data_IF_441086750253
#
_entry.id   IF_441086750253
#
_cell.length_a   1.000
_cell.length_b   1.000
_cell.length_c   1.000
_cell.angle_alpha   90.00
_cell.angle_beta   90.00
_cell.angle_gamma   90.00
#
_symmetry.space_group_name_H-M   'P 1'
#
loop_
_entity.id
_entity.type
_entity.pdbx_description
1 polymer ?
#
# COMPACT_ATOMS: atom_id res chain seq x y z
N UNK A 1 13.80 -6.13 21.91
CA UNK A 1 14.07 -6.09 20.20
C UNK A 1 12.55 -5.97 19.72
N UNK A 2 12.33 -4.55 18.92
CA UNK A 2 10.76 -4.17 18.78
C UNK A 2 10.26 -4.99 17.55
N UNK A 3 8.97 -5.18 17.94
CA UNK A 3 8.51 -6.56 16.92
C UNK A 3 8.24 -5.50 15.66
N UNK A 4 8.08 -5.97 14.59
CA UNK A 4 7.32 -5.13 13.18
C UNK A 4 6.23 -4.76 13.01
N UNK A 5 5.42 -4.76 14.12
CA UNK A 5 3.72 -4.19 14.17
C UNK A 5 3.80 -2.98 15.09
N UNK A 6 4.72 -3.56 15.91
CA UNK A 6 5.17 -2.49 17.51
C UNK A 6 5.58 -1.21 16.37
N UNK A 7 6.50 -1.57 15.56
CA UNK A 7 7.68 -0.73 15.03
C UNK A 7 6.73 0.68 14.18
N UNK A 8 5.80 0.08 13.52
CA UNK A 8 4.71 0.92 12.82
C UNK A 8 3.42 1.56 13.40
N UNK A 9 3.15 1.12 14.77
CA UNK A 9 2.31 1.63 15.74
C UNK A 9 2.13 3.61 15.58
N UNK A 10 0.97 3.62 14.86
CA UNK A 10 0.70 5.57 15.27
C UNK A 10 2.10 5.85 13.80
N UNK A 11 2.19 4.79 12.99
CA UNK A 11 3.02 5.68 12.21
C UNK A 11 2.51 6.17 10.99
N UNK A 12 2.54 7.25 9.88
CA UNK A 12 2.34 7.33 8.41
C UNK A 12 3.26 6.68 7.69
N UNK A 13 2.85 6.20 6.48
CA UNK A 13 3.77 5.46 5.65
C UNK A 13 3.50 6.10 4.22
N UNK A 14 4.58 6.85 3.31
CA UNK A 14 4.71 6.48 2.28
C UNK A 14 5.02 5.48 1.15
N UNK A 15 3.89 4.91 0.68
CA UNK A 15 4.30 3.90 -0.61
C UNK A 15 4.53 4.20 -2.00
N UNK A 16 5.43 3.96 -2.61
CA UNK A 16 5.53 4.16 -4.10
C UNK A 16 5.61 3.40 -4.61
N UNK A 17 4.77 2.98 -5.61
CA UNK A 17 4.78 2.09 -6.68
C UNK A 17 3.91 0.66 -6.20
N UNK A 18 2.97 1.24 -4.98
CA UNK A 18 2.20 0.11 -4.84
C UNK A 18 1.35 -0.11 -5.64
N UNK A 19 0.51 -0.02 -6.90
CA UNK A 19 -0.05 -0.52 -8.08
C UNK A 19 1.20 -1.61 -8.83
N UNK A 20 2.04 -1.95 -8.49
CA UNK A 20 2.72 -3.39 -9.09
C UNK A 20 2.73 -4.57 -8.00
N UNK A 21 2.84 -5.34 -8.67
CA UNK A 21 2.69 -6.63 -7.80
C UNK A 21 3.30 -6.52 -6.46
N UNK A 22 4.94 -6.55 -6.11
CA UNK A 22 5.52 -6.46 -4.95
C UNK A 22 4.28 -5.18 -4.12
N UNK A 23 4.58 -4.20 -4.63
CA UNK A 23 3.31 -2.86 -4.52
C UNK A 23 2.23 -3.17 -3.25
N UNK A 24 1.55 -4.25 -4.11
CA UNK A 24 0.41 -4.97 -3.66
C UNK A 24 0.28 -5.39 -2.58
N UNK A 25 1.38 -6.84 -2.43
CA UNK A 25 1.57 -6.96 -1.28
C UNK A 25 2.14 -6.66 -0.05
N UNK A 26 3.05 -5.66 -0.41
CA UNK A 26 3.43 -4.92 1.06
C UNK A 26 2.47 -4.11 1.29
N UNK A 27 1.52 -3.58 0.54
CA UNK A 27 0.61 -2.51 1.20
C UNK A 27 -0.68 -3.69 2.42
N UNK A 28 -0.86 -4.97 1.83
CA UNK A 28 -2.08 -6.13 1.86
C UNK A 28 -1.49 -6.47 3.44
N UNK A 29 0.04 -6.98 3.09
CA UNK A 29 1.24 -7.14 4.60
C UNK A 29 0.87 -6.45 5.88
N UNK A 30 1.11 -5.15 5.40
CA UNK A 30 1.30 -3.68 6.24
C UNK A 30 -0.03 -3.62 6.67
N UNK A 31 -0.97 -3.72 6.46
CA UNK A 31 -2.24 -3.12 6.97
C UNK A 31 -3.11 -4.75 7.46
N UNK A 32 -2.68 -5.93 7.06
CA UNK A 32 -2.75 -7.26 7.79
C UNK A 32 -2.15 -7.12 8.90
N UNK A 33 -0.61 -7.15 8.91
CA UNK A 33 0.24 -7.22 10.18
C UNK A 33 0.39 -6.34 10.57
N UNK A 34 0.12 -4.74 10.69
CA UNK A 34 0.65 -3.78 11.24
C UNK A 34 -0.83 -2.77 11.49
N UNK A 35 -1.84 -3.77 12.25
CA UNK A 35 -3.25 -2.88 12.24
C UNK A 35 -2.78 -1.56 12.73
N UNK A 36 -1.59 -1.16 13.76
CA UNK A 36 -1.91 -0.08 14.45
C UNK A 36 -1.05 0.77 13.54
N UNK A 37 -1.24 0.82 12.14
CA UNK A 37 -0.18 2.00 11.43
C UNK A 37 -1.28 2.77 11.00
N UNK A 38 -1.04 4.40 11.18
CA UNK A 38 -1.99 5.61 10.93
C UNK A 38 -2.33 5.26 9.72
N UNK A 39 -1.55 5.71 8.88
CA UNK A 39 -1.96 5.86 7.18
C UNK A 39 -1.00 5.44 6.46
N UNK A 40 -1.45 4.54 5.29
CA UNK A 40 -0.58 4.62 3.97
C UNK A 40 -0.76 5.08 3.38
N UNK A 41 -0.19 5.85 2.65
CA UNK A 41 -0.13 6.94 1.50
C UNK A 41 0.57 6.52 0.53
N UNK A 42 -0.44 6.04 -0.87
CA UNK A 42 0.14 5.53 -2.13
C UNK A 42 0.23 6.57 -3.18
N UNK A 43 1.58 6.66 -3.58
CA UNK A 43 1.77 7.77 -4.89
C UNK A 43 1.55 6.58 -6.35
N UNK A 44 0.36 7.38 -7.16
CA UNK A 44 -0.04 6.85 -8.48
C UNK A 44 0.20 7.83 -9.22
N UNK A 45 0.37 7.10 -10.28
CA UNK A 45 1.00 7.99 -11.19
C UNK A 45 0.41 8.11 -12.52
N UNK A 46 0.39 8.65 -13.58
CA UNK A 46 -0.41 8.45 -15.07
C UNK A 46 0.64 6.97 -15.64
N UNK A 47 -0.42 5.95 -16.61
CA UNK A 47 0.23 5.51 -17.62
C UNK A 47 -0.05 5.73 -18.70
N UNK A 48 0.59 5.23 -19.75
CA UNK A 48 -0.03 5.48 -21.06
C UNK A 48 -1.28 4.52 -20.83
N UNK A 49 -2.53 5.36 -21.77
CA UNK A 49 -3.79 4.89 -21.94
C UNK A 49 -4.63 4.33 -20.25
N UNK A 50 -4.27 4.88 -18.92
CA UNK A 50 -4.77 4.34 -17.68
C UNK A 50 -4.72 5.90 -17.34
N UNK A 51 -5.38 6.24 -16.27
CA UNK A 51 -5.36 7.53 -15.19
C UNK A 51 -5.69 6.63 -13.97
N UNK A 52 -4.75 7.52 -13.12
CA UNK A 52 -4.47 7.21 -11.89
C UNK A 52 -5.29 6.35 -11.20
N UNK A 53 -6.87 6.93 -11.15
CA UNK A 53 -8.21 6.06 -10.41
C UNK A 53 -8.22 4.44 -10.70
N UNK A 54 -8.38 4.49 -12.24
CA UNK A 54 -8.37 3.18 -13.13
C UNK A 54 -7.08 2.32 -12.56
N UNK A 55 -5.89 2.73 -12.01
CA UNK A 55 -4.66 2.23 -11.62
C UNK A 55 -5.30 1.62 -10.58
N UNK A 56 -5.33 2.59 -9.15
CA UNK A 56 -6.30 2.35 -7.85
C UNK A 56 -6.98 1.47 -7.69
N UNK A 57 -8.49 1.24 -8.75
CA UNK A 57 -9.42 0.21 -8.80
C UNK A 57 -9.04 -1.08 -9.10
N UNK A 58 -8.13 -0.92 -10.07
CA UNK A 58 -7.42 -2.50 -10.28
C UNK A 58 -6.76 -2.57 -9.19
N UNK A 59 -5.90 -2.18 -8.19
CA UNK A 59 -5.22 -2.77 -7.27
C UNK A 59 -6.31 -3.02 -6.18
N UNK A 60 -7.22 -2.22 -5.92
CA UNK A 60 -7.87 -2.83 -4.79
C UNK A 60 -8.86 -4.01 -5.12
N UNK A 61 -9.17 -4.08 -6.44
CA UNK A 61 -10.18 -5.48 -6.82
C UNK A 61 -9.34 -6.81 -7.26
N UNK A 62 -7.83 -6.24 -7.18
CA UNK A 62 -6.81 -7.40 -7.47
C UNK A 62 -7.09 -8.68 -6.14
N UNK A 63 -7.57 -9.91 -6.81
CA UNK A 63 -6.95 -11.14 -5.94
C UNK A 63 -5.43 -11.13 -5.73
N UNK A 64 -5.14 -10.50 -4.77
CA UNK A 64 -3.10 -10.98 -4.58
C UNK A 64 -3.74 -12.42 -3.42
#
# INVERSE_FOLDING_TARGET
>A
MVSIPEYYEGKNVLLTGATGFMGKVLLEKLLRSCPKVKAVYVLVRNKAGKVPQERVEEMITCKV
#
